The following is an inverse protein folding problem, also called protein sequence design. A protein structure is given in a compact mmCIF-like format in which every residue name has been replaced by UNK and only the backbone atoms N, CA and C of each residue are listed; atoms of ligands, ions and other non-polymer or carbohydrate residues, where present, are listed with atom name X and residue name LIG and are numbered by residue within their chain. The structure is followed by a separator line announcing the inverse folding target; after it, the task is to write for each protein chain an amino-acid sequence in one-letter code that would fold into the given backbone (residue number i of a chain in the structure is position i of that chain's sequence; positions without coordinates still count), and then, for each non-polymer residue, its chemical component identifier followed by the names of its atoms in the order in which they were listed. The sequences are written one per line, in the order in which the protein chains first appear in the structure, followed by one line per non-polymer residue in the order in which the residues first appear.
data_IF_790732972438
#
_entry.id   IF_790732972438
#
_cell.length_a   1.000
_cell.length_b   1.000
_cell.length_c   1.000
_cell.angle_alpha   90.00
_cell.angle_beta   90.00
_cell.angle_gamma   90.00
#
_symmetry.space_group_name_H-M   'P 1'
#
loop_
_entity.id
_entity.type
_entity.pdbx_description
1 polymer ?
#
# COMPACT_ATOMS: atom_id res chain seq x y z
N UNK A 1 13.84 15.39 -58.64
CA UNK A 1 14.05 14.88 -57.66
C UNK A 1 13.71 15.77 -56.60
N UNK A 2 12.20 16.35 -56.73
CA UNK A 2 11.59 17.22 -55.44
C UNK A 2 10.74 16.48 -54.59
N UNK A 3 10.25 14.88 -55.31
CA UNK A 3 9.11 14.82 -54.56
C UNK A 3 9.71 13.55 -53.42
N UNK A 4 10.88 13.00 -53.24
CA UNK A 4 11.77 11.88 -52.93
C UNK A 4 11.87 12.73 -51.39
N UNK A 5 12.29 14.30 -51.16
CA UNK A 5 12.56 15.14 -50.42
C UNK A 5 11.47 14.93 -49.45
N UNK A 6 10.45 15.49 -50.10
CA UNK A 6 9.46 16.10 -49.80
C UNK A 6 8.62 14.54 -48.64
N UNK A 7 8.80 13.57 -49.84
CA UNK A 7 8.59 12.39 -48.59
C UNK A 7 9.70 11.91 -47.73
N UNK A 8 10.42 12.53 -47.55
CA UNK A 8 11.78 11.77 -46.31
C UNK A 8 11.30 12.56 -45.08
N UNK A 9 10.62 14.14 -45.87
CA UNK A 9 10.35 15.23 -44.61
C UNK A 9 8.81 14.59 -43.55
N UNK A 10 8.27 13.79 -44.19
CA UNK A 10 6.89 13.66 -43.87
C UNK A 10 7.00 11.83 -42.79
N UNK A 11 8.14 11.12 -43.31
CA UNK A 11 8.52 10.37 -42.19
C UNK A 11 9.28 10.75 -41.34
N UNK A 12 10.22 11.60 -41.48
CA UNK A 12 11.24 12.23 -40.43
C UNK A 12 9.98 12.68 -38.53
N UNK A 13 8.68 13.75 -39.25
CA UNK A 13 8.00 14.09 -38.31
C UNK A 13 7.28 13.05 -37.89
N UNK A 14 6.76 11.78 -38.50
CA UNK A 14 6.05 10.73 -37.95
C UNK A 14 7.05 9.92 -36.66
N UNK A 15 8.00 9.61 -37.25
CA UNK A 15 8.85 9.05 -36.45
C UNK A 15 9.68 10.20 -35.12
N UNK A 16 9.74 11.92 -35.28
CA UNK A 16 9.56 12.20 -33.92
C UNK A 16 8.18 12.46 -33.39
N UNK A 17 7.55 12.17 -33.92
CA UNK A 17 6.20 12.10 -33.23
C UNK A 17 5.50 10.71 -32.11
N UNK A 18 5.94 9.98 -33.16
CA UNK A 18 6.24 8.29 -32.19
C UNK A 18 7.44 8.19 -31.01
N UNK A 19 8.64 9.02 -31.59
CA UNK A 19 9.50 8.64 -30.38
C UNK A 19 9.60 9.55 -29.16
N UNK A 20 8.70 11.31 -29.75
CA UNK A 20 7.99 11.64 -28.53
C UNK A 20 6.73 11.11 -27.69
N UNK A 21 6.17 10.46 -28.37
CA UNK A 21 5.35 9.39 -27.63
C UNK A 21 5.85 8.70 -26.80
N UNK A 22 7.11 7.78 -27.45
CA UNK A 22 7.69 6.47 -26.79
C UNK A 22 8.63 7.20 -25.61
N UNK A 23 9.01 8.31 -25.62
CA UNK A 23 9.48 9.33 -24.36
C UNK A 23 8.57 9.70 -22.99
N UNK A 24 7.59 9.91 -23.51
CA UNK A 24 6.66 10.31 -22.73
C UNK A 24 5.91 9.08 -21.81
N UNK A 25 5.51 7.88 -22.66
CA UNK A 25 4.84 7.04 -21.99
C UNK A 25 6.33 6.23 -21.31
N UNK A 26 7.30 6.05 -21.33
CA UNK A 26 8.64 5.77 -20.69
C UNK A 26 9.36 6.49 -19.60
N UNK A 27 8.96 8.17 -19.86
CA UNK A 27 9.39 8.76 -18.31
C UNK A 27 8.36 9.26 -17.56
N UNK A 28 7.13 8.59 -18.01
CA UNK A 28 5.54 9.20 -17.22
C UNK A 28 5.48 8.91 -15.71
N UNK A 29 5.95 6.98 -16.07
CA UNK A 29 6.03 6.08 -14.85
C UNK A 29 6.99 6.54 -13.89
N UNK A 30 8.20 6.80 -14.28
CA UNK A 30 8.97 6.84 -13.23
C UNK A 30 8.96 8.53 -12.42
N UNK A 31 8.07 9.10 -12.83
CA UNK A 31 7.48 10.46 -12.18
C UNK A 31 6.57 10.34 -11.06
N UNK A 32 5.78 9.19 -10.77
CA UNK A 32 5.01 8.57 -9.92
C UNK A 32 5.37 7.86 -8.43
N UNK A 33 6.41 7.52 -8.75
CA UNK A 33 7.44 7.14 -7.90
C UNK A 33 8.22 8.24 -7.29
N UNK A 34 7.82 8.91 -6.52
CA UNK A 34 8.90 10.10 -5.84
C UNK A 34 8.81 9.61 -3.85
N UNK A 35 9.76 9.55 -3.62
CA UNK A 35 10.35 9.08 -2.16
C UNK A 35 9.18 10.08 -1.42
N UNK A 36 8.31 10.14 -0.86
CA UNK A 36 8.22 11.28 0.16
C UNK A 36 8.80 10.62 1.45
N UNK A 37 10.29 11.50 1.76
CA UNK A 37 11.28 10.98 2.41
C UNK A 37 10.35 10.59 4.03
N UNK A 38 9.79 12.11 4.46
CA UNK A 38 8.21 11.90 5.30
C UNK A 38 7.79 13.18 5.45
N UNK A 39 6.53 12.70 6.03
CA UNK A 39 5.54 13.70 5.65
C UNK A 39 5.10 14.10 7.20
N UNK A 40 5.78 15.65 7.49
CA UNK A 40 5.69 15.98 9.23
C UNK A 40 4.37 17.20 9.04
N UNK A 41 3.09 16.64 9.89
CA UNK A 41 1.90 17.50 10.11
C UNK A 41 2.80 17.82 11.31
N UNK A 42 2.54 19.52 11.41
CA UNK A 42 2.33 20.18 12.79
C UNK A 42 0.83 19.91 12.82
N UNK A 43 0.56 19.80 14.08
CA UNK A 43 -0.67 19.84 14.38
C UNK A 43 -0.94 20.75 15.98
N UNK A 44 -1.83 21.37 16.21
CA UNK A 44 -1.94 22.40 17.21
C UNK A 44 -2.93 21.58 18.20
N UNK A 45 -3.54 20.04 17.88
CA UNK A 45 -4.16 19.82 18.73
C UNK A 45 -4.02 18.06 18.93
N UNK A 46 -3.37 17.46 20.25
CA UNK A 46 -3.07 16.27 20.19
C UNK A 46 -4.22 14.82 20.44
N UNK A 47 -4.34 13.98 20.34
CA UNK A 47 -4.86 12.70 20.61
C UNK A 47 -5.82 13.10 22.11
N UNK A 48 -5.10 13.45 22.69
CA UNK A 48 -5.17 13.78 24.56
C UNK A 48 -6.38 15.06 24.73
N UNK A 49 -6.61 15.39 23.56
CA UNK A 49 -7.02 16.70 24.07
C UNK A 49 -8.53 16.52 24.07
N UNK A 50 -9.35 16.91 24.35
CA UNK A 50 -11.02 17.01 24.36
C UNK A 50 -11.86 17.04 23.09
N UNK A 51 -11.17 18.50 22.41
CA UNK A 51 -11.51 18.52 21.14
C UNK A 51 -11.58 17.34 20.13
N UNK A 52 -10.35 16.82 20.22
CA UNK A 52 -9.99 15.04 19.40
C UNK A 52 -11.25 14.43 19.53
N UNK A 53 -11.86 14.23 21.00
CA UNK A 53 -12.19 12.85 21.39
C UNK A 53 -13.74 13.20 21.17
N UNK A 54 -14.42 13.77 20.89
CA UNK A 54 -15.80 15.09 20.44
C UNK A 54 -15.57 14.49 19.23
N UNK A 55 -14.59 15.07 18.79
CA UNK A 55 -14.37 15.31 16.98
C UNK A 55 -14.52 13.80 16.01
N UNK A 56 -13.67 13.07 16.73
CA UNK A 56 -13.38 11.59 16.30
C UNK A 56 -14.82 10.67 16.31
N UNK A 57 -15.40 10.87 17.48
CA UNK A 57 -16.61 10.26 17.60
C UNK A 57 -17.53 10.25 16.58
N UNK A 58 -17.90 11.69 16.16
CA UNK A 58 -18.99 11.82 15.32
C UNK A 58 -18.25 11.61 13.98
N UNK A 59 -17.02 11.30 13.48
CA UNK A 59 -16.70 11.37 11.96
C UNK A 59 -16.60 9.79 11.89
N UNK A 60 -16.70 9.16 13.31
CA UNK A 60 -16.73 7.64 12.88
C UNK A 60 -17.98 6.83 13.00
N UNK A 61 -18.86 8.12 13.25
CA UNK A 61 -20.01 7.36 14.07
C UNK A 61 -20.14 5.80 14.75
N UNK A 62 -19.32 6.48 16.02
CA UNK A 62 -19.21 5.56 17.02
C UNK A 62 -18.59 6.16 18.01
N UNK A 63 -19.18 5.77 19.59
CA UNK A 63 -19.15 6.15 20.80
C UNK A 63 -17.27 5.82 20.86
N UNK A 64 -16.79 7.00 21.73
CA UNK A 64 -14.92 6.65 22.32
C UNK A 64 -15.44 6.10 23.84
N UNK A 65 -14.86 4.39 23.43
CA UNK A 65 -14.98 3.52 24.80
C UNK A 65 -13.93 3.95 26.00
N UNK A 66 -14.11 4.22 27.08
CA UNK A 66 -13.41 4.64 28.01
C UNK A 66 -12.23 3.54 28.36
N UNK A 67 -11.06 3.92 28.86
CA UNK A 67 -10.12 3.18 29.27
C UNK A 67 -9.11 2.19 28.04
N UNK A 68 -9.26 3.07 27.28
CA UNK A 68 -8.14 2.69 25.85
C UNK A 68 -7.24 3.62 26.31
N UNK A 69 -5.61 3.07 26.09
CA UNK A 69 -4.61 3.67 25.55
C UNK A 69 -4.16 4.13 24.35
N UNK A 70 -4.24 5.43 23.83
CA UNK A 70 -3.93 5.59 22.66
C UNK A 70 -2.49 6.15 22.69
N UNK A 71 -1.82 5.81 21.23
CA UNK A 71 -0.52 6.05 21.15
C UNK A 71 -0.33 6.42 19.09
N UNK A 72 -0.11 7.80 19.64
CA UNK A 72 0.03 8.51 17.93
C UNK A 72 1.32 7.57 17.47
N UNK A 73 1.04 7.16 15.79
CA UNK A 73 2.26 6.69 15.33
C UNK A 73 2.18 7.09 14.20
N UNK A 74 3.51 8.19 13.72
CA UNK A 74 3.81 9.06 12.47
C UNK A 74 4.67 8.14 11.73
N UNK A 75 4.10 8.31 9.91
CA UNK A 75 4.75 7.77 9.13
C UNK A 75 4.94 5.93 9.20
N UNK A 76 5.30 5.73 8.31
CA UNK A 76 5.78 4.17 7.77
C UNK A 76 6.76 3.38 8.98
N UNK A 77 7.73 4.33 9.45
CA UNK A 77 8.53 3.96 10.16
C UNK A 77 8.50 3.80 11.96
N UNK A 78 7.22 4.64 12.49
CA UNK A 78 6.76 4.08 13.84
C UNK A 78 6.00 2.86 13.19
N UNK A 79 4.77 3.13 12.66
CA UNK A 79 3.77 2.41 12.33
C UNK A 79 3.98 0.74 11.79
N UNK A 80 4.97 0.31 10.69
CA UNK A 80 5.41 -1.16 10.79
C UNK A 80 5.90 -1.43 11.89
N UNK A 81 6.65 -1.45 12.12
CA UNK A 81 7.22 -1.77 13.84
C UNK A 81 6.68 -2.21 14.34
N UNK A 82 5.43 -1.64 15.21
CA UNK A 82 4.45 -1.79 16.27
C UNK A 82 3.42 -2.84 15.65
N UNK A 83 3.16 -2.72 14.45
CA UNK A 83 2.13 -3.53 14.10
C UNK A 83 2.93 -5.34 13.67
N UNK A 84 4.09 -5.42 13.16
CA UNK A 84 4.79 -6.41 13.14
C UNK A 84 4.96 -6.76 14.25
N UNK A 85 5.05 -6.40 15.53
CA UNK A 85 5.88 -6.77 17.18
C UNK A 85 4.01 -7.25 17.47
N UNK A 86 2.93 -6.45 16.84
CA UNK A 86 1.92 -7.00 17.55
C UNK A 86 1.57 -7.91 16.83
N UNK A 87 1.76 -8.31 15.48
CA UNK A 87 1.44 -9.78 14.81
C UNK A 87 2.53 -11.02 15.40
N UNK A 88 3.62 -10.37 15.95
CA UNK A 88 4.48 -11.56 16.34
C UNK A 88 4.03 -12.03 17.71
N UNK A 89 3.41 -11.27 18.85
CA UNK A 89 2.58 -11.60 20.05
C UNK A 89 1.51 -11.95 19.97
N UNK A 90 0.25 -12.37 18.32
CA UNK A 90 -0.86 -12.47 18.44
C UNK A 90 -0.86 -14.25 18.68
N UNK A 91 -1.69 -14.70 19.86
CA UNK A 91 -1.98 -15.99 20.12
C UNK A 91 -3.45 -16.41 19.74
N UNK A 92 -4.09 -15.53 18.74
CA UNK A 92 -5.64 -16.51 18.67
C UNK A 92 -5.94 -15.95 17.08
N UNK A 93 -6.07 -14.44 16.93
CA UNK A 93 -6.15 -14.34 15.38
C UNK A 93 -5.09 -12.57 14.65
N UNK A 94 -5.26 -13.23 13.77
CA UNK A 94 -4.69 -11.82 13.24
C UNK A 94 -5.58 -11.17 12.10
N UNK A 95 -6.32 -10.16 12.21
CA UNK A 95 -7.05 -9.69 10.51
C UNK A 95 -6.74 -8.78 10.29
N UNK A 96 -6.11 -8.12 8.99
CA UNK A 96 -5.70 -7.08 8.03
C UNK A 96 -6.53 -6.93 6.79
N UNK A 97 -6.67 -5.69 6.76
CA UNK A 97 -7.57 -4.89 5.72
C UNK A 97 -6.20 -4.09 5.05
N UNK A 98 -5.69 -4.13 4.10
CA UNK A 98 -4.82 -3.22 3.15
C UNK A 98 -5.95 -2.68 1.69
N UNK A 99 -5.91 -1.46 1.66
CA UNK A 99 -6.28 -0.89 0.15
C UNK A 99 -4.84 -0.95 -0.86
N UNK A 100 -3.91 -0.62 -0.38
CA UNK A 100 -2.53 -0.40 -1.16
C UNK A 100 -1.19 -1.74 -0.91
N UNK A 101 -1.56 -2.59 -1.17
CA UNK A 101 -0.42 -3.89 -0.87
C UNK A 101 0.62 -4.02 -2.14
N UNK A 102 1.88 -3.95 -2.21
CA UNK A 102 2.67 -4.32 -3.31
C UNK A 102 3.76 -5.22 -2.61
N UNK A 103 4.54 -5.78 -3.83
CA UNK A 103 5.92 -6.71 -3.32
C UNK A 103 6.71 -6.20 -3.66
N UNK A 104 7.74 -5.87 -2.40
CA UNK A 104 9.03 -4.90 -2.29
C UNK A 104 9.30 -5.74 -0.32
N UNK A 105 10.07 -4.52 0.08
CA UNK A 105 10.65 -5.09 1.37
C UNK A 105 9.37 -4.71 2.27
N UNK A 106 8.55 -4.14 2.66
CA UNK A 106 7.42 -4.65 3.29
C UNK A 106 6.23 -5.72 3.44
N UNK A 107 6.46 -5.99 1.98
CA UNK A 107 6.17 -7.77 1.63
C UNK A 107 6.53 -8.66 1.78
N UNK A 108 8.34 -8.73 1.68
CA UNK A 108 9.02 -9.53 2.51
C UNK A 108 9.45 -9.89 3.55
N UNK A 109 9.19 -8.59 4.62
CA UNK A 109 9.05 -8.61 5.88
C UNK A 109 7.40 -9.55 6.77
N UNK A 110 6.54 -8.80 6.05
CA UNK A 110 5.05 -8.66 6.47
C UNK A 110 4.15 -10.59 6.22
N UNK A 111 4.52 -11.00 4.66
CA UNK A 111 4.02 -12.09 4.27
C UNK A 111 4.49 -13.50 5.07
N UNK A 112 5.86 -13.48 5.42
CA UNK A 112 6.32 -14.85 6.11
C UNK A 112 6.29 -14.91 7.76
N UNK A 113 5.51 -13.67 8.10
CA UNK A 113 5.38 -13.27 9.50
C UNK A 113 3.95 -13.78 9.30
N UNK A 114 3.08 -13.58 8.20
CA UNK A 114 1.53 -13.88 8.75
C UNK A 114 1.63 -15.25 7.98
N UNK A 115 2.41 -16.05 7.29
CA UNK A 115 2.40 -17.75 7.18
C UNK A 115 2.96 -18.03 8.68
N UNK A 116 3.96 -17.38 9.12
CA UNK A 116 4.33 -18.22 10.49
C UNK A 116 3.49 -18.21 11.31
N UNK A 117 2.29 -17.20 11.67
CA UNK A 117 1.66 -17.57 12.77
C UNK A 117 0.84 -18.30 12.23
N UNK A 118 -0.13 -18.37 10.55
CA UNK A 118 -1.32 -18.97 9.93
C UNK A 118 -0.36 -20.85 10.75
N UNK A 119 0.99 -21.12 10.03
CA UNK A 119 1.41 -22.30 10.39
C UNK A 119 1.64 -22.82 11.92
N UNK A 120 1.40 -21.58 13.00
CA UNK A 120 1.47 -22.22 14.18
C UNK A 120 0.12 -21.96 15.09
N UNK A 121 -0.73 -22.29 14.33
CA UNK A 121 -2.36 -22.19 14.68
C UNK A 121 -3.36 -21.10 14.97
N UNK A 122 -2.21 -19.69 14.65
CA UNK A 122 -3.01 -18.06 14.53
C UNK A 122 -4.15 -18.07 13.30
N UNK A 123 -4.96 -18.04 13.61
CA UNK A 123 -6.29 -17.62 12.56
C UNK A 123 -5.85 -16.42 11.80
N UNK A 124 -4.67 -16.79 10.48
CA UNK A 124 -5.07 -15.35 10.43
C UNK A 124 -5.47 -15.15 8.86
N UNK A 125 -6.46 -13.76 8.83
CA UNK A 125 -7.49 -13.48 7.93
C UNK A 125 -7.04 -11.75 6.98
N UNK A 126 -7.06 -12.11 5.38
CA UNK A 126 -6.15 -11.29 5.18
C UNK A 126 -7.09 -10.76 4.31
N UNK A 127 -7.24 -9.45 4.01
CA UNK A 127 -8.64 -8.69 3.14
C UNK A 127 -7.81 -7.69 2.10
N UNK A 128 -7.62 -7.43 0.93
CA UNK A 128 -6.67 -6.60 0.05
C UNK A 128 -7.93 -6.36 -1.44
N UNK A 129 -7.59 -4.78 -1.33
CA UNK A 129 -8.12 -4.08 -2.59
C UNK A 129 -7.57 -4.77 -4.00
N UNK A 130 -8.60 -5.31 -5.24
CA UNK A 130 -8.62 -5.93 -6.27
C UNK A 130 -7.06 -5.23 -6.81
N UNK A 131 -7.46 -3.53 -6.82
CA UNK A 131 -6.88 -3.22 -7.88
C UNK A 131 -5.37 -2.62 -6.98
N UNK A 132 -5.41 -2.16 -6.25
CA UNK A 132 -4.46 -1.84 -4.63
C UNK A 132 -3.71 -3.14 -4.52
N UNK A 133 -3.64 -4.06 -5.01
CA UNK A 133 -2.76 -5.48 -4.73
C UNK A 133 -2.61 -6.20 -6.21
N UNK A 134 -2.92 -5.28 -6.92
CA UNK A 134 -2.22 -6.18 -8.54
C UNK A 134 -0.90 -5.67 -9.10
N UNK A 135 -0.11 -5.14 -7.69
CA UNK A 135 1.72 -5.45 -8.02
C UNK A 135 2.03 -6.33 -6.84
N UNK A 136 0.95 -7.18 -6.47
CA UNK A 136 1.82 -8.33 -5.60
C UNK A 136 2.08 -9.76 -6.42
N UNK A 137 3.52 -10.09 -6.45
CA UNK A 137 3.73 -11.28 -6.99
C UNK A 137 3.11 -12.59 -6.79
N UNK A 138 2.22 -13.41 -7.52
CA UNK A 138 1.71 -14.68 -7.11
C UNK A 138 2.25 -15.74 -6.68
N UNK A 139 3.84 -15.72 -6.44
CA UNK A 139 4.64 -16.49 -5.49
C UNK A 139 4.04 -16.00 -4.19
N UNK A 140 3.90 -14.88 -3.87
CA UNK A 140 3.60 -14.12 -2.05
C UNK A 140 2.17 -14.47 -2.06
N UNK A 141 1.14 -14.69 -3.06
CA UNK A 141 -0.21 -15.00 -3.16
C UNK A 141 -0.44 -16.47 -2.47
N UNK A 142 0.65 -17.28 -3.62
CA UNK A 142 0.33 -18.50 -3.25
C UNK A 142 1.10 -19.28 -1.91
N UNK A 143 2.65 -18.41 -1.43
CA UNK A 143 2.64 -18.72 -0.02
C UNK A 143 1.49 -18.11 1.32
N UNK A 144 0.92 -17.04 0.90
CA UNK A 144 0.21 -16.59 1.86
C UNK A 144 -0.85 -17.72 2.20
N UNK A 145 -1.41 -18.39 0.62
CA UNK A 145 -2.27 -19.32 0.82
C UNK A 145 -2.33 -20.28 1.16
N UNK A 146 -0.66 -21.17 0.63
CA UNK A 146 -0.38 -22.58 1.20
C UNK A 146 0.07 -22.90 2.45
N UNK A 147 0.18 -21.81 3.50
CA UNK A 147 0.52 -21.27 4.76
C UNK A 147 -0.84 -21.54 5.48
N UNK A 148 -1.99 -21.39 5.20
CA UNK A 148 -3.31 -21.33 5.88
C UNK A 148 -4.07 -19.96 5.82
N UNK A 149 -3.45 -18.69 5.55
CA UNK A 149 -3.90 -17.93 5.41
C UNK A 149 -5.11 -17.45 4.87
N UNK A 150 -6.47 -16.96 5.02
CA UNK A 150 -7.50 -17.04 5.02
C UNK A 150 -7.31 -15.30 3.80
N UNK A 151 -7.13 -15.62 2.62
CA UNK A 151 -7.09 -14.14 1.87
C UNK A 151 -7.92 -14.36 0.89
N UNK A 152 -8.75 -12.74 0.67
CA UNK A 152 -9.92 -12.39 -0.13
C UNK A 152 -9.87 -10.98 -0.26
N UNK A 153 -9.80 -11.03 -1.78
CA UNK A 153 -9.93 -9.30 -2.45
C UNK A 153 -11.25 -8.87 -2.55
N UNK A 154 -11.54 -7.76 -2.28
CA UNK A 154 -12.87 -7.01 -2.34
C UNK A 154 -12.45 -6.04 -3.67
N UNK A 155 -14.06 -5.29 -3.84
CA UNK A 155 -14.27 -4.83 -5.21
C UNK A 155 -13.35 -5.50 -6.42
N UNK A 156 -13.72 -6.46 -6.88
CA UNK A 156 -13.68 -7.21 -7.89
C UNK A 156 -14.54 -6.38 -9.00
#
# INVERSE_FOLDING_TARGET
MAGKKRRLGKWLKIAGLILAGLLTVVFIPRRIDKPIDKLIVVTNYSVGDAAFREGIGHLVNAPLMPGNKITTLINGDQIFPVMMDAIRRAKKTVTLENFIFRSGRLSGELVPLLCEKARAGVKVHLMMDSLGCSKLEQSELDRLEQSGVQFVKYNR
#
